data_IF_012828478456
#
_entry.id   IF_012828478456
#
_cell.length_a   1.000
_cell.length_b   1.000
_cell.length_c   1.000
_cell.angle_alpha   90.00
_cell.angle_beta   90.00
_cell.angle_gamma   90.00
#
_symmetry.space_group_name_H-M   'P 1'
#
loop_
_entity.id
_entity.type
_entity.pdbx_description
1 polymer ?
#
# COMPACT_ATOMS: atom_id res chain seq x y z
N UNK A 1 -4.70 -0.17 10.13
CA UNK A 1 -4.42 0.93 10.67
C UNK A 1 -5.70 2.02 10.46
N UNK A 2 -5.84 2.07 9.61
CA UNK A 2 -7.23 3.35 9.04
C UNK A 2 -8.29 2.87 9.72
N UNK A 3 -9.20 1.97 9.58
CA UNK A 3 -10.19 1.57 10.31
C UNK A 3 -9.84 1.60 11.90
N UNK A 4 -8.67 1.26 12.20
CA UNK A 4 -8.37 1.11 13.84
C UNK A 4 -8.23 2.47 14.52
N UNK A 5 -7.86 3.31 13.34
CA UNK A 5 -7.71 4.83 14.18
C UNK A 5 -8.84 5.50 13.83
N UNK A 6 -9.85 5.15 12.82
CA UNK A 6 -10.79 5.95 12.76
C UNK A 6 -12.29 5.47 13.84
N UNK A 7 -12.11 4.45 14.17
CA UNK A 7 -12.54 3.58 15.35
C UNK A 7 -12.38 4.24 17.11
N UNK A 8 -10.96 4.30 16.86
CA UNK A 8 -10.19 5.16 18.41
C UNK A 8 -10.82 6.59 18.50
N UNK A 9 -11.29 7.31 17.48
CA UNK A 9 -11.27 7.84 17.30
C UNK A 9 -13.32 8.57 17.96
N UNK A 10 -13.64 7.37 17.83
CA UNK A 10 -15.25 7.32 18.72
C UNK A 10 -15.59 8.12 20.15
N UNK A 11 -16.23 8.62 19.96
CA UNK A 11 -16.73 9.75 21.32
C UNK A 11 -17.55 8.76 22.06
N UNK A 12 -16.97 8.98 23.83
CA UNK A 12 -17.44 7.83 24.23
C UNK A 12 -19.01 8.85 24.97
N UNK A 13 -19.17 9.76 24.60
CA UNK A 13 -20.56 10.55 25.35
C UNK A 13 -21.67 9.85 24.89
N UNK A 14 -21.28 9.38 23.38
CA UNK A 14 -22.84 8.91 22.39
C UNK A 14 -22.96 7.56 23.07
N UNK A 15 -21.92 6.56 22.97
CA UNK A 15 -22.35 5.41 23.82
C UNK A 15 -22.83 5.40 25.33
N UNK A 16 -21.76 6.33 26.03
CA UNK A 16 -22.85 6.86 27.44
C UNK A 16 -24.13 7.22 27.35
N UNK A 17 -24.49 7.66 26.33
CA UNK A 17 -26.44 8.17 26.20
C UNK A 17 -27.03 6.80 26.23
N UNK A 18 -26.39 6.01 24.85
CA UNK A 18 -26.50 4.72 24.47
C UNK A 18 -27.31 3.65 25.53
N UNK A 19 -26.08 3.90 26.41
CA UNK A 19 -26.16 3.13 27.68
C UNK A 19 -27.50 3.31 28.27
N UNK A 20 -27.43 4.60 28.48
CA UNK A 20 -28.73 4.95 29.69
C UNK A 20 -30.25 4.94 28.85
N UNK A 21 -30.45 4.71 27.90
CA UNK A 21 -31.30 4.55 26.99
C UNK A 21 -31.68 3.07 26.55
N UNK A 22 -30.57 2.16 27.27
CA UNK A 22 -30.87 1.20 27.64
C UNK A 22 -30.46 0.34 25.92
N UNK A 23 -29.96 0.69 25.14
CA UNK A 23 -29.81 0.58 23.73
C UNK A 23 -29.27 -0.76 23.84
N UNK A 24 -29.54 -2.00 22.45
CA UNK A 24 -28.68 -3.18 23.05
C UNK A 24 -27.43 -2.83 21.68
N UNK A 25 -26.41 -3.91 22.52
CA UNK A 25 -25.02 -3.70 21.89
C UNK A 25 -24.96 -3.51 20.02
N UNK A 26 -25.71 -4.66 19.52
CA UNK A 26 -25.90 -4.46 18.27
C UNK A 26 -26.78 -3.00 17.68
N UNK A 27 -27.60 -2.73 18.49
CA UNK A 27 -28.12 -1.12 17.69
C UNK A 27 -27.41 -0.07 17.91
N UNK A 28 -26.73 -0.12 19.21
CA UNK A 28 -24.94 0.76 19.37
C UNK A 28 -24.33 0.62 18.17
N UNK A 29 -24.35 -0.75 17.90
CA UNK A 29 -23.07 -0.52 16.85
C UNK A 29 -23.52 -0.15 15.33
N UNK A 30 -24.76 -0.26 14.87
CA UNK A 30 -25.21 0.53 13.87
C UNK A 30 -25.55 1.67 13.75
N UNK A 31 -25.76 2.13 14.60
CA UNK A 31 -26.37 3.80 15.07
C UNK A 31 -25.13 5.04 15.31
N UNK A 32 -24.07 4.37 16.30
CA UNK A 32 -22.76 4.93 16.40
C UNK A 32 -21.85 5.00 16.15
N UNK A 33 -21.02 3.75 16.40
CA UNK A 33 -20.01 3.10 15.81
C UNK A 33 -19.90 2.80 14.50
N UNK A 34 -20.99 2.44 13.30
CA UNK A 34 -20.87 2.38 11.84
C UNK A 34 -21.08 4.07 11.26
N UNK A 35 -22.02 4.65 11.80
CA UNK A 35 -21.82 6.22 11.05
C UNK A 35 -20.14 6.81 11.57
N UNK A 36 -20.51 6.71 12.87
CA UNK A 36 -19.04 7.66 13.12
C UNK A 36 -17.53 7.52 12.13
N UNK A 37 -17.77 5.92 11.85
CA UNK A 37 -16.49 5.60 11.47
C UNK A 37 -16.22 5.47 9.33
N UNK A 38 -17.99 6.01 9.79
CA UNK A 38 -17.94 6.66 8.10
C UNK A 38 -17.12 6.83 6.91
N UNK A 39 -16.07 7.38 7.49
CA UNK A 39 -15.35 8.24 6.62
C UNK A 39 -14.05 7.66 6.52
N UNK A 40 -13.91 7.10 7.48
CA UNK A 40 -13.13 5.67 7.58
C UNK A 40 -13.31 4.02 7.27
N UNK A 41 -14.39 4.28 6.91
CA UNK A 41 -14.70 2.98 5.94
C UNK A 41 -14.67 3.53 4.56
N UNK A 42 -15.20 4.36 4.21
CA UNK A 42 -14.69 4.83 3.04
C UNK A 42 -13.27 5.10 2.45
N UNK A 43 -12.56 5.67 2.84
CA UNK A 43 -11.57 5.61 2.74
C UNK A 43 -10.29 4.31 2.84
N UNK A 44 -10.78 3.25 3.88
CA UNK A 44 -10.25 1.81 3.54
C UNK A 44 -10.81 1.41 2.36
N UNK A 45 -12.39 1.27 1.86
CA UNK A 45 -12.20 0.78 0.74
C UNK A 45 -11.70 1.45 -0.52
N UNK A 46 -11.68 1.99 -0.52
CA UNK A 46 -11.13 3.28 -1.57
C UNK A 46 -9.34 2.87 -1.74
N UNK A 47 -8.91 2.83 -0.37
CA UNK A 47 -7.36 2.64 -0.34
C UNK A 47 -6.81 0.92 -0.99
N UNK A 48 -7.96 -0.29 -0.53
CA UNK A 48 -8.00 -1.47 -0.43
C UNK A 48 -8.40 -1.37 -2.47
N UNK A 49 -9.13 -0.99 -2.89
CA UNK A 49 -9.70 -0.76 -4.44
C UNK A 49 -8.13 -0.28 -4.66
N UNK A 50 -7.87 0.60 -4.24
CA UNK A 50 -6.58 1.20 -5.62
C UNK A 50 -5.28 -0.46 -5.30
N UNK A 51 -4.87 -0.36 -3.99
CA UNK A 51 -3.74 -1.43 -3.82
C UNK A 51 -4.41 -2.74 -5.05
N UNK A 52 -5.53 -3.28 -5.19
CA UNK A 52 -5.79 -4.33 -5.68
C UNK A 52 -5.61 -4.41 -6.58
N UNK A 53 -6.80 -2.82 -7.32
CA UNK A 53 -6.67 -2.50 -8.79
C UNK A 53 -4.92 -2.10 -9.54
N UNK A 54 -3.72 -2.13 -8.57
CA UNK A 54 -2.72 -1.54 -9.50
C UNK A 54 -1.86 -2.99 -8.92
N UNK A 55 -2.15 -4.01 -8.36
CA UNK A 55 -1.54 -5.37 -8.09
C UNK A 55 -1.19 -5.80 -9.35
N UNK A 56 0.53 -5.90 -9.04
CA UNK A 56 0.71 -6.67 -10.46
C UNK A 56 1.20 -7.94 -9.84
N UNK A 57 1.69 -8.10 -8.43
CA UNK A 57 2.78 -9.66 -7.87
C UNK A 57 1.77 -11.00 -7.80
N UNK A 58 0.54 -10.95 -6.86
CA UNK A 58 -0.29 -11.80 -6.95
C UNK A 58 -0.71 -12.26 -8.06
N UNK A 59 -1.70 -11.05 -8.86
CA UNK A 59 -2.26 -11.93 -10.38
C UNK A 59 -1.27 -12.42 -11.49
N UNK A 60 0.08 -11.97 -11.01
CA UNK A 60 1.45 -11.82 -12.25
C UNK A 60 1.79 -13.93 -11.98
N UNK A 61 1.21 -14.45 -10.39
CA UNK A 61 1.84 -15.82 -9.88
C UNK A 61 1.03 -16.88 -10.15
N UNK A 62 -0.58 -15.78 -9.33
CA UNK A 62 -1.36 -16.77 -8.91
C UNK A 62 -2.76 -16.94 -10.26
N UNK A 63 -2.96 -15.65 -10.60
CA UNK A 63 -3.87 -15.34 -11.70
C UNK A 63 -4.29 -16.35 -12.75
N UNK A 64 -3.17 -17.03 -13.08
CA UNK A 64 -3.23 -18.83 -14.44
C UNK A 64 -3.95 -17.40 -15.80
N UNK A 65 -4.79 -17.99 -16.25
CA UNK A 65 -5.46 -17.61 -17.56
C UNK A 65 -6.00 -16.10 -16.88
N UNK A 66 -6.43 -15.91 -15.77
CA UNK A 66 -7.01 -14.07 -15.27
C UNK A 66 -5.89 -13.03 -15.69
N UNK A 67 -6.74 -12.30 -16.93
CA UNK A 67 -6.08 -11.43 -16.81
C UNK A 67 -6.08 -9.73 -16.17
N UNK A 68 -5.09 -9.00 -15.64
CA UNK A 68 -5.92 -8.13 -14.72
C UNK A 68 -4.88 -7.04 -15.92
N UNK A 69 -4.71 -5.47 -15.74
CA UNK A 69 -4.54 -4.59 -16.11
C UNK A 69 -2.59 -4.30 -16.15
N UNK A 70 -2.39 -4.38 -15.04
CA UNK A 70 -1.52 -4.59 -14.50
C UNK A 70 -0.09 -5.82 -15.11
N UNK A 71 -1.10 -6.66 -15.77
CA UNK A 71 -0.21 -7.85 -16.23
C UNK A 71 -0.15 -7.60 -17.48
N UNK A 72 -1.21 -7.11 -17.78
CA UNK A 72 -1.51 -7.09 -19.50
C UNK A 72 -0.05 -5.84 -19.83
N UNK A 73 0.18 -4.72 -19.24
CA UNK A 73 1.14 -3.42 -19.30
C UNK A 73 2.09 -4.47 -19.19
N UNK A 74 2.78 -5.69 -18.12
CA UNK A 74 4.00 -6.17 -18.39
C UNK A 74 4.24 -7.00 -19.81
N UNK A 75 3.32 -7.86 -20.07
CA UNK A 75 3.37 -8.50 -21.34
C UNK A 75 3.64 -7.81 -22.11
N UNK A 76 2.83 -6.43 -22.92
CA UNK A 76 2.89 -5.92 -23.98
C UNK A 76 4.38 -5.42 -23.76
N UNK A 77 5.33 -4.47 -22.27
CA UNK A 77 6.41 -4.22 -22.63
C UNK A 77 7.35 -5.05 -22.26
N UNK A 78 7.30 -5.68 -21.49
CA UNK A 78 8.57 -6.97 -21.22
C UNK A 78 8.12 -7.81 -22.10
N UNK A 79 7.33 -8.65 -22.24
CA UNK A 79 6.55 -9.48 -23.14
C UNK A 79 7.17 -9.05 -25.08
N UNK A 80 6.33 -8.52 -25.37
CA UNK A 80 5.87 -7.95 -26.86
C UNK A 80 6.96 -6.72 -27.41
N UNK A 81 7.77 -6.13 -26.11
CA UNK A 81 8.56 -4.52 -26.24
C UNK A 81 7.84 -3.73 -26.65
N UNK A 82 6.24 -3.73 -26.35
CA UNK A 82 5.29 -2.66 -27.50
C UNK A 82 5.12 -1.43 -26.53
N UNK A 83 5.86 -0.59 -26.26
CA UNK A 83 5.84 0.47 -25.04
C UNK A 83 4.81 1.13 -25.42
N UNK A 84 4.40 1.54 -26.80
CA UNK A 84 3.22 2.49 -26.60
C UNK A 84 2.07 1.82 -26.79
N UNK A 85 1.51 0.55 -26.55
CA UNK A 85 0.11 -0.58 -26.04
C UNK A 85 0.41 -0.71 -24.59
N UNK A 86 1.52 -0.62 -23.57
CA UNK A 86 1.85 -0.69 -22.46
C UNK A 86 1.74 1.02 -22.46
N UNK A 87 1.82 2.23 -22.75
CA UNK A 87 1.13 3.34 -21.86
C UNK A 87 -0.10 3.45 -22.36
N UNK A 88 -1.05 2.97 -23.08
CA UNK A 88 -1.96 3.22 -23.47
C UNK A 88 -3.07 2.51 -22.26
N UNK A 89 -2.49 1.29 -21.71
CA UNK A 89 -2.85 0.23 -20.85
C UNK A 89 -3.00 1.28 -19.62
N UNK A 90 -1.45 1.79 -19.22
CA UNK A 90 -1.04 2.21 -18.60
C UNK A 90 -1.94 3.37 -17.96
N UNK A 91 -2.34 4.31 -18.80
CA UNK A 91 -2.91 5.38 -18.81
C UNK A 91 -4.70 5.06 -18.34
N UNK A 92 -5.27 3.38 -18.47
CA UNK A 92 -6.84 3.46 -18.89
C UNK A 92 -6.02 2.50 -17.30
N UNK A 93 -5.43 2.26 -16.39
CA UNK A 93 -4.99 2.06 -15.55
C UNK A 93 -4.93 2.52 -14.26
N UNK A 94 -4.52 4.27 -14.45
CA UNK A 94 -4.42 5.45 -13.79
C UNK A 94 -5.20 6.43 -13.64
N UNK A 95 -6.75 6.27 -14.56
CA UNK A 95 -7.72 6.72 -13.87
C UNK A 95 -8.57 6.03 -12.96
N UNK A 96 -8.78 4.92 -12.78
CA UNK A 96 -9.49 4.47 -11.59
C UNK A 96 -8.43 4.66 -10.58
N UNK A 97 -7.28 4.94 -10.30
CA UNK A 97 -6.33 4.92 -9.09
C UNK A 97 -6.68 6.51 -8.84
N UNK A 98 -6.02 7.45 -9.57
CA UNK A 98 -6.48 8.96 -9.43
C UNK A 98 -8.11 9.29 -8.86
N UNK A 99 -9.04 8.45 -9.32
CA UNK A 99 -10.28 8.79 -9.01
C UNK A 99 -10.65 8.51 -7.37
N UNK A 100 -9.49 6.88 -7.24
CA UNK A 100 -9.63 6.51 -5.92
C UNK A 100 -9.02 7.75 -5.09
N UNK A 101 -7.82 8.01 -4.96
CA UNK A 101 -6.90 8.68 -4.37
C UNK A 101 -7.99 9.68 -4.05
N UNK A 102 -8.13 10.61 -4.70
CA UNK A 102 -9.46 11.79 -4.61
C UNK A 102 -10.30 11.69 -3.60
N UNK A 103 -11.12 10.63 -3.76
CA UNK A 103 -12.17 10.03 -2.76
C UNK A 103 -11.45 9.66 -1.27
N UNK A 104 -10.59 9.44 -1.16
CA UNK A 104 -9.68 8.49 -0.07
C UNK A 104 -9.54 10.20 0.55
N UNK A 105 -8.84 11.26 -0.02
CA UNK A 105 -8.21 12.40 0.27
C UNK A 105 -9.49 13.25 0.78
N UNK A 106 -10.53 12.88 -0.02
CA UNK A 106 -11.89 13.96 0.34
C UNK A 106 -12.61 13.40 1.84
N UNK A 107 -12.31 11.87 1.92
CA UNK A 107 -12.92 11.25 3.34
C UNK A 107 -11.93 11.70 4.34
N UNK A 108 -10.55 11.18 4.09
CA UNK A 108 -9.71 11.68 4.99
C UNK A 108 -10.05 13.21 6.28
N UNK A 109 -10.08 14.19 4.81
CA UNK A 109 -9.86 15.70 5.42
C UNK A 109 -11.78 15.66 6.10
N UNK A 110 -12.54 14.62 6.21
CA UNK A 110 -13.60 15.19 6.39
C UNK A 110 -13.96 14.29 7.74
N UNK A 111 -12.57 13.24 7.88
CA UNK A 111 -12.84 12.46 9.23
C UNK A 111 -11.83 13.39 10.51
N UNK A 112 -10.95 13.97 9.75
CA UNK A 112 -10.29 15.19 10.86
C UNK A 112 -10.78 16.17 11.12
N UNK A 113 -12.21 16.92 10.30
CA UNK A 113 -13.04 17.91 10.91
C UNK A 113 -14.04 17.20 11.69
N UNK A 114 -14.38 16.29 11.90
CA UNK A 114 -15.48 15.34 13.21
C UNK A 114 -14.81 15.21 14.59
N UNK A 115 -13.38 15.45 14.80
CA UNK A 115 -12.89 15.65 15.47
C UNK A 115 -12.90 17.23 16.67
N UNK A 116 -13.40 16.92 17.26
CA UNK A 116 -13.90 18.25 17.79
C UNK A 116 -13.10 18.15 19.39
N UNK A 117 -12.73 19.59 19.82
CA UNK A 117 -11.88 19.54 20.82
C UNK A 117 -12.33 19.77 21.67
N UNK A 118 -13.89 18.82 22.09
CA UNK A 118 -14.39 18.58 23.19
C UNK A 118 -14.66 17.09 23.06
N UNK A 119 -14.33 16.08 21.95
CA UNK A 119 -14.21 14.66 22.31
C UNK A 119 -13.68 13.82 22.99
N UNK A 120 -14.06 12.63 24.09
CA UNK A 120 -13.88 12.18 25.03
C UNK A 120 -13.35 10.32 24.00
N UNK A 121 -12.33 10.11 24.25
CA UNK A 121 -11.88 9.10 23.49
C UNK A 121 -12.42 7.66 23.85
N UNK A 122 -13.27 6.94 23.41
CA UNK A 122 -13.91 5.67 23.89
C UNK A 122 -13.51 4.77 24.40
N UNK A 123 -12.85 4.18 25.60
CA UNK A 123 -12.40 3.17 26.25
C UNK A 123 -13.63 2.52 26.11
N UNK A 124 -13.52 1.23 25.13
CA UNK A 124 -14.19 -0.37 25.84
C UNK A 124 -14.10 -0.68 27.09
N UNK A 125 -15.61 -1.03 27.54
CA UNK A 125 -15.64 -2.18 29.12
C UNK A 125 -14.65 -3.40 28.33
N UNK A 126 -13.82 -4.03 29.22
CA UNK A 126 -13.37 -5.39 29.77
C UNK A 126 -14.78 -6.13 29.55
N UNK A 127 -14.94 -6.99 28.58
CA UNK A 127 -16.08 -8.46 28.25
C UNK A 127 -14.71 -9.15 28.39
N UNK A 128 -14.30 -10.85 29.10
CA UNK A 128 -13.37 -11.94 28.86
C UNK A 128 -14.51 -12.52 27.49
N UNK A 129 -15.54 -12.84 27.43
CA UNK A 129 -16.53 -13.41 26.59
C UNK A 129 -15.80 -12.97 25.09
N UNK A 130 -16.46 -11.49 24.90
CA UNK A 130 -16.00 -11.08 23.53
C UNK A 130 -14.84 -10.96 22.98
N UNK A 131 -13.68 -10.68 24.36
CA UNK A 131 -11.94 -10.47 24.38
C UNK A 131 -11.86 -11.79 23.61
N UNK A 132 -11.93 -13.37 24.26
CA UNK A 132 -11.73 -14.57 23.81
C UNK A 132 -12.14 -15.06 22.47
N UNK A 133 -13.90 -14.23 21.83
CA UNK A 133 -13.97 -15.01 20.97
C UNK A 133 -13.26 -13.96 19.94
N UNK A 134 -12.67 -12.41 20.00
CA UNK A 134 -12.33 -11.70 18.71
C UNK A 134 -10.98 -12.61 18.79
N UNK A 135 -9.92 -12.77 20.29
CA UNK A 135 -8.82 -13.39 20.01
C UNK A 135 -8.65 -14.54 18.94
N UNK A 136 -10.12 -15.73 19.56
CA UNK A 136 -9.85 -17.07 18.77
C UNK A 136 -10.31 -16.20 17.36
N UNK A 137 -10.92 -15.62 16.56
CA UNK A 137 -10.80 -14.77 15.58
C UNK A 137 -9.85 -14.52 14.51
N UNK A 138 -9.28 -13.64 15.61
CA UNK A 138 -7.78 -13.38 14.65
C UNK A 138 -6.74 -14.41 14.89
N UNK A 139 -6.85 -15.19 15.62
CA UNK A 139 -6.32 -16.43 15.76
C UNK A 139 -6.18 -17.46 14.82
N UNK A 140 -7.52 -17.50 14.31
CA UNK A 140 -7.73 -18.11 13.22
C UNK A 140 -6.98 -17.51 11.82
N UNK A 141 -7.61 -16.08 11.59
CA UNK A 141 -6.56 -15.40 10.52
C UNK A 141 -5.34 -15.26 10.44
N UNK A 142 -4.02 -15.57 11.56
CA UNK A 142 -3.07 -15.38 11.62
C UNK A 142 -2.57 -16.94 11.32
N UNK A 143 -3.17 -18.00 11.67
CA UNK A 143 -2.60 -19.12 11.86
C UNK A 143 -3.00 -19.40 9.77
N UNK A 144 -4.24 -18.90 9.22
CA UNK A 144 -4.17 -19.43 7.74
C UNK A 144 -2.65 -18.36 7.20
N UNK A 145 -2.46 -17.08 7.62
CA UNK A 145 -1.39 -16.42 6.94
C UNK A 145 -0.07 -17.37 7.20
N UNK A 146 0.13 -17.91 8.49
CA UNK A 146 1.21 -18.80 8.71
C UNK A 146 1.21 -19.88 8.17
N UNK A 147 0.34 -20.50 7.98
CA UNK A 147 0.41 -22.07 7.12
C UNK A 147 0.62 -21.56 5.97
N UNK A 148 -0.02 -20.23 5.14
CA UNK A 148 0.63 -20.22 3.65
C UNK A 148 1.94 -20.02 3.34
N UNK A 149 2.83 -19.55 4.93
CA UNK A 149 3.88 -19.20 4.72
C UNK A 149 5.13 -20.27 4.99
N UNK A 150 4.24 -21.13 5.96
CA UNK A 150 4.83 -22.74 6.14
C UNK A 150 4.73 -23.31 5.15
N UNK A 151 3.53 -23.26 4.39
CA UNK A 151 3.58 -23.78 2.71
C UNK A 151 4.74 -23.41 1.94
N UNK A 152 5.37 -22.43 1.80
CA UNK A 152 5.99 -21.75 1.07
C UNK A 152 7.49 -22.12 1.40
N UNK A 153 7.64 -22.10 2.92
CA UNK A 153 8.74 -22.76 3.77
C UNK A 153 9.15 -23.78 3.33
N UNK A 154 7.94 -24.95 3.65
CA UNK A 154 8.16 -26.46 3.15
C UNK A 154 8.63 -26.51 2.09
N UNK A 155 8.09 -26.14 1.12
CA UNK A 155 7.94 -26.31 -0.52
C UNK A 155 9.61 -25.85 -1.01
N UNK A 156 10.47 -24.80 -0.05
CA UNK A 156 11.74 -24.60 -0.28
C UNK A 156 12.88 -26.05 0.09
N UNK A 157 11.89 -26.43 0.94
CA UNK A 157 12.93 -27.73 1.66
C UNK A 157 12.66 -28.67 0.98
N UNK A 158 11.94 -29.05 -0.21
CA UNK A 158 11.93 -30.47 -0.63
C UNK A 158 12.39 -30.42 -1.82
N UNK A 159 12.69 -31.74 -2.30
CA UNK A 159 13.30 -31.88 -3.58
C UNK A 159 12.73 -31.66 -5.08
N UNK A 160 11.14 -32.07 -5.22
CA UNK A 160 10.73 -31.67 -5.73
C UNK A 160 8.79 -31.89 -5.73
N UNK A 161 8.52 -31.00 -5.34
CA UNK A 161 7.16 -30.63 -5.43
C UNK A 161 6.08 -31.02 -6.73
N UNK A 162 4.97 -31.99 -6.41
CA UNK A 162 4.28 -32.39 -5.26
C UNK A 162 4.82 -34.20 -5.60
N UNK A 163 6.16 -34.36 -6.32
CA UNK A 163 6.07 -35.93 -6.18
C UNK A 163 7.26 -36.31 -5.49
N UNK A 164 8.31 -35.43 -4.90
CA UNK A 164 9.30 -36.17 -3.90
C UNK A 164 9.53 -35.12 -2.53
N UNK A 165 8.63 -35.62 -1.93
CA UNK A 165 8.58 -34.50 -0.74
C UNK A 165 10.04 -35.17 0.31
N UNK A 166 10.91 -35.31 -0.11
CA UNK A 166 12.07 -35.36 0.90
C UNK A 166 13.10 -34.40 0.97
N UNK A 167 13.54 -34.35 2.29
CA UNK A 167 14.14 -33.01 2.60
C UNK A 167 15.71 -32.86 2.08
N UNK A 168 15.95 -31.28 1.69
CA UNK A 168 16.69 -30.96 1.09
C UNK A 168 17.27 -29.92 1.13
N UNK A 169 18.68 -28.93 1.40
CA UNK A 169 18.69 -27.19 1.27
C UNK A 169 19.16 -27.03 0.11
N UNK A 170 19.41 -27.86 -0.87
CA UNK A 170 19.70 -27.71 -2.45
C UNK A 170 19.52 -26.31 -3.06
N UNK A 171 17.93 -26.36 -2.67
CA UNK A 171 17.23 -25.08 -3.03
C UNK A 171 18.12 -23.90 -2.66
N UNK A 172 18.40 -23.82 -1.64
CA UNK A 172 18.86 -22.72 -0.96
C UNK A 172 20.77 -22.10 -1.75
N UNK A 173 21.24 -22.42 -2.53
CA UNK A 173 22.21 -22.95 -3.50
C UNK A 173 21.72 -21.51 -4.42
N UNK A 174 22.03 -20.20 -4.31
CA UNK A 174 21.06 -19.34 -4.60
C UNK A 174 21.98 -18.77 -6.13
N UNK A 175 23.16 -20.15 -6.91
CA UNK A 175 23.56 -19.70 -7.86
C UNK A 175 23.58 -20.07 -9.65
N UNK A 176 22.06 -20.24 -9.27
CA UNK A 176 21.44 -20.71 -10.68
C UNK A 176 21.16 -19.95 -11.68
N UNK A 177 21.53 -19.49 -12.44
CA UNK A 177 21.19 -18.61 -13.68
C UNK A 177 21.03 -17.15 -13.38
N UNK A 178 22.34 -16.53 -12.89
CA UNK A 178 22.58 -14.93 -12.42
C UNK A 178 21.49 -14.35 -11.83
N UNK A 179 21.05 -15.05 -10.84
CA UNK A 179 20.15 -14.88 -9.68
C UNK A 179 20.66 -15.39 -8.53
N UNK A 180 21.64 -14.94 -8.43
CA UNK A 180 22.79 -14.99 -7.00
C UNK A 180 22.49 -14.25 -5.57
N UNK A 181 23.87 -14.36 -4.82
CA UNK A 181 24.04 -13.61 -3.77
C UNK A 181 23.75 -12.28 -3.69
N UNK A 182 24.20 -11.80 -5.08
CA UNK A 182 24.40 -10.26 -5.35
C UNK A 182 22.75 -9.49 -5.64
N UNK A 183 21.69 -10.42 -6.31
CA UNK A 183 20.48 -10.00 -6.53
C UNK A 183 20.18 -9.31 -5.26
N UNK A 184 20.39 -10.08 -4.05
CA UNK A 184 19.84 -9.80 -2.39
C UNK A 184 21.01 -8.67 -2.08
N UNK A 185 21.81 -8.36 -1.62
CA UNK A 185 22.69 -7.62 -1.86
C UNK A 185 22.25 -6.11 -2.64
N UNK A 186 22.21 -6.47 -4.04
CA UNK A 186 21.63 -5.12 -4.55
C UNK A 186 20.39 -4.24 -3.39
N UNK A 187 19.16 -5.61 -3.84
CA UNK A 187 18.11 -5.41 -2.76
C UNK A 187 18.51 -4.77 -1.27
N UNK A 188 19.08 -5.24 -0.94
CA UNK A 188 19.19 -4.45 0.60
C UNK A 188 20.46 -2.88 0.42
N UNK A 189 20.99 -2.86 -0.64
CA UNK A 189 21.94 -1.76 -1.04
C UNK A 189 20.61 -0.74 -1.30
N UNK A 190 19.66 -0.86 -2.45
CA UNK A 190 18.63 0.04 -2.77
C UNK A 190 17.98 0.45 -1.81
N UNK A 191 17.50 -0.40 -0.71
CA UNK A 191 16.50 -0.11 0.41
C UNK A 191 17.02 0.43 1.34
N UNK A 192 18.28 0.07 1.67
CA UNK A 192 19.00 1.42 2.53
C UNK A 192 19.59 2.56 2.04
N UNK A 193 19.88 2.63 0.90
CA UNK A 193 19.90 3.91 -0.03
C UNK A 193 18.52 4.64 0.24
N UNK A 194 17.78 3.93 -0.42
CA UNK A 194 15.48 4.97 -0.14
C UNK A 194 15.96 5.15 0.67
N UNK A 195 16.03 4.17 2.11
CA UNK A 195 15.60 4.64 3.89
C UNK A 195 16.73 6.06 3.78
N UNK A 196 17.82 6.46 3.46
CA UNK A 196 18.37 7.17 3.95
C UNK A 196 17.95 8.66 3.37
N UNK A 197 18.34 8.66 2.00
CA UNK A 197 18.38 9.82 0.83
C UNK A 197 17.02 9.76 0.83
N UNK A 198 15.62 9.08 1.60
CA UNK A 198 14.31 8.95 1.14
C UNK A 198 13.92 9.67 2.22
N UNK A 199 14.05 9.28 3.33
CA UNK A 199 14.11 10.00 4.86
C UNK A 199 14.21 11.32 4.76
N UNK A 200 15.45 11.97 4.87
CA UNK A 200 15.76 12.89 4.55
C UNK A 200 15.08 14.07 3.59
N UNK A 201 15.05 13.38 2.28
CA UNK A 201 14.28 14.25 1.35
C UNK A 201 12.72 14.49 1.77
N UNK A 202 11.96 13.38 2.53
CA UNK A 202 10.81 13.28 2.80
C UNK A 202 10.34 14.29 3.89
N UNK A 203 11.40 14.17 4.89
CA UNK A 203 11.54 15.37 5.98
C UNK A 203 11.59 16.93 5.71
N UNK A 204 12.48 16.94 4.90
CA UNK A 204 12.69 18.46 4.75
C UNK A 204 11.39 18.70 3.73
N UNK A 205 10.51 17.83 3.05
CA UNK A 205 8.89 18.73 2.01
C UNK A 205 8.68 18.32 3.01
N UNK A 206 8.10 17.57 4.26
CA UNK A 206 7.16 17.92 5.36
C UNK A 206 7.71 19.11 5.54
N UNK A 207 8.67 19.09 6.38
CA UNK A 207 9.22 20.42 7.22
C UNK A 207 8.67 21.93 6.91
N UNK A 208 9.42 21.97 5.35
CA UNK A 208 9.13 23.26 4.61
C UNK A 208 7.45 23.28 4.52
N UNK A 209 6.70 22.59 3.77
CA UNK A 209 5.04 22.05 3.83
C UNK A 209 4.49 22.79 5.39
N UNK A 210 5.38 22.26 6.38
CA UNK A 210 4.56 22.80 7.75
C UNK A 210 4.94 23.99 8.07
N UNK A 211 6.09 24.56 7.85
CA UNK A 211 6.95 26.16 8.06
C UNK A 211 6.05 27.08 7.29
N UNK A 212 6.08 26.76 5.82
CA UNK A 212 5.44 27.56 5.19
C UNK A 212 4.18 28.26 5.50
N UNK A 213 3.38 29.55 6.89
CA UNK A 213 2.14 29.59 7.16
C UNK A 213 1.82 30.90 6.08
N UNK A 214 2.87 31.56 5.28
CA UNK A 214 2.62 32.92 4.88
C UNK A 214 2.07 32.86 3.93
N UNK A 215 2.45 31.69 3.25
CA UNK A 215 1.62 31.20 1.96
C UNK A 215 0.77 29.82 1.63
N UNK A 216 -0.53 30.20 2.15
CA UNK A 216 -1.16 28.88 2.02
C UNK A 216 -1.47 28.10 0.56
N UNK A 217 -1.29 29.10 -0.85
CA UNK A 217 -1.87 28.42 -2.37
C UNK A 217 -0.05 27.68 -1.84
N UNK A 218 0.53 28.46 -2.08
CA UNK A 218 1.80 27.28 -2.18
C UNK A 218 2.26 26.06 -1.62
N UNK A 219 1.75 26.39 -0.02
CA UNK A 219 1.74 25.07 0.56
C UNK A 219 0.77 23.80 0.11
N UNK A 220 -0.16 24.29 -0.31
CA UNK A 220 -1.35 23.77 -0.93
C UNK A 220 -0.88 22.86 -2.40
N UNK A 221 -0.43 23.55 -2.96
CA UNK A 221 0.28 23.40 -4.41
C UNK A 221 1.77 22.13 -4.20
N UNK A 222 2.40 22.45 -3.11
CA UNK A 222 3.34 21.44 -3.12
C UNK A 222 3.06 20.14 -1.88
N UNK A 223 1.86 20.84 -1.08
CA UNK A 223 0.97 19.31 -1.03
C UNK A 223 0.67 18.39 -1.73
N UNK A 224 -0.13 18.69 -2.63
CA UNK A 224 -0.60 17.94 -3.77
C UNK A 224 0.56 17.20 -4.60
N UNK A 225 1.60 18.14 -5.19
CA UNK A 225 2.95 17.25 -5.75
C UNK A 225 3.25 16.44 -4.80
N UNK A 226 3.58 16.69 -3.82
CA UNK A 226 3.96 15.03 -2.85
C UNK A 226 2.54 13.70 -2.37
N UNK A 227 1.45 14.50 -2.82
CA UNK A 227 0.39 13.14 -2.90
C UNK A 227 0.29 12.77 -4.06
N UNK A 228 0.74 13.41 -5.09
CA UNK A 228 0.31 12.77 -6.36
C UNK A 228 0.77 11.60 -7.05
N UNK A 229 2.57 11.24 -6.16
CA UNK A 229 2.92 9.65 -6.53
C UNK A 229 2.38 9.00 -6.03
N UNK A 230 1.64 9.03 -4.92
CA UNK A 230 0.87 7.84 -3.92
C UNK A 230 -0.16 7.31 -4.74
N UNK A 231 -0.64 8.40 -5.55
CA UNK A 231 -2.15 8.08 -6.85
C UNK A 231 -1.57 7.03 -7.87
N UNK A 232 -0.42 6.81 -8.51
CA UNK A 232 0.33 6.49 -9.69
C UNK A 232 1.00 4.89 -9.10
N UNK A 233 0.41 4.20 -9.87
CA UNK A 233 0.92 2.75 -9.95
C UNK A 233 2.26 2.53 -10.08
N UNK A 234 3.26 1.78 -9.31
CA UNK A 234 4.50 1.70 -9.51
C UNK A 234 5.02 1.23 -11.38
N UNK A 235 4.05 0.55 -11.46
CA UNK A 235 4.39 0.18 -12.86
C UNK A 235 4.45 0.96 -13.87
N UNK A 236 3.01 2.06 -14.04
CA UNK A 236 3.02 3.66 -14.56
C UNK A 236 4.41 4.69 -14.59
N UNK A 237 4.66 4.37 -13.60
CA UNK A 237 5.62 4.97 -12.75
C UNK A 237 7.19 4.76 -13.45
N UNK A 238 7.26 3.24 -13.55
CA UNK A 238 8.32 3.00 -14.16
C UNK A 238 8.39 3.24 -15.15
N UNK A 239 6.93 2.99 -16.30
CA UNK A 239 7.09 2.94 -17.54
C UNK A 239 7.76 3.97 -17.94
N UNK A 240 7.13 5.29 -17.18
CA UNK A 240 6.98 6.76 -17.35
C UNK A 240 8.90 6.98 -17.22
N UNK A 241 9.37 6.49 -16.63
CA UNK A 241 10.84 6.88 -16.30
C UNK A 241 11.77 5.99 -17.48
N UNK A 242 11.43 4.77 -18.16
CA UNK A 242 11.68 4.29 -19.49
C UNK A 242 11.70 5.45 -20.56
N UNK A 243 10.17 5.77 -20.71
CA UNK A 243 10.12 6.91 -21.83
C UNK A 243 10.92 8.62 -21.35
N UNK A 244 11.48 8.77 -20.26
CA UNK A 244 12.23 10.04 -19.95
C UNK A 244 13.54 9.72 -20.13
N UNK A 245 14.09 8.30 -19.47
CA UNK A 245 15.67 8.91 -19.21
C UNK A 245 16.18 8.12 -20.40
N UNK A 246 15.32 6.82 -21.03
CA UNK A 246 16.00 6.03 -21.71
C UNK A 246 15.98 7.23 -23.37
N UNK A 247 14.99 8.30 -23.67
CA UNK A 247 15.20 9.32 -24.61
C UNK A 247 16.52 9.40 -25.20
N UNK A 248 16.74 9.55 -26.19
CA UNK A 248 18.31 10.36 -26.92
C UNK A 248 19.22 11.27 -26.63
N UNK A 249 18.01 12.23 -26.35
CA UNK A 249 17.76 14.01 -26.43
C UNK A 249 18.10 13.85 -25.08
N UNK A 250 17.48 13.23 -24.20
CA UNK A 250 17.81 13.69 -22.64
C UNK A 250 19.09 13.69 -21.97
N UNK A 251 19.57 14.75 -21.20
CA UNK A 251 21.23 14.96 -20.69
C UNK A 251 21.00 13.86 -19.83
N UNK A 252 20.20 13.65 -18.88
CA UNK A 252 20.26 12.64 -17.76
C UNK A 252 20.27 11.20 -18.42
N UNK A 253 19.93 11.01 -19.13
CA UNK A 253 19.98 9.20 -19.99
C UNK A 253 21.13 8.72 -18.93
N UNK A 254 21.89 9.46 -18.77
CA UNK A 254 23.44 8.36 -18.35
C UNK A 254 23.09 7.69 -16.66
N UNK A 255 22.30 8.10 -16.26
CA UNK A 255 21.48 7.41 -14.99
C UNK A 255 20.63 6.43 -15.34
N UNK A 256 19.68 6.01 -16.56
CA UNK A 256 19.38 4.70 -16.81
C UNK A 256 19.84 3.92 -16.66
N UNK A 257 19.39 2.55 -16.35
CA UNK A 257 19.58 1.47 -16.13
C UNK A 257 20.69 1.12 -14.68
N UNK A 258 20.52 2.54 -14.03
CA UNK A 258 21.95 2.43 -12.56
C UNK A 258 21.12 1.68 -11.68
N UNK A 259 21.73 1.88 -10.15
CA UNK A 259 21.12 1.71 -8.76
C UNK A 259 20.05 3.37 -8.82
N UNK A 260 21.21 4.40 -9.23
CA UNK A 260 20.22 6.10 -8.62
C UNK A 260 19.11 5.98 -9.42
N UNK A 261 18.39 5.52 -10.51
CA UNK A 261 17.53 5.57 -10.49
C UNK A 261 16.43 4.82 -10.42
N UNK A 262 16.48 3.70 -9.59
CA UNK A 262 16.13 2.91 -8.84
C UNK A 262 15.92 3.53 -7.39
N UNK A 263 16.61 3.98 -7.08
CA UNK A 263 16.30 5.13 -5.49
C UNK A 263 15.44 6.16 -5.68
N UNK A 264 15.68 7.02 -6.68
CA UNK A 264 14.58 7.81 -7.41
C UNK A 264 13.64 7.45 -7.64
N UNK A 265 13.22 6.86 -8.46
CA UNK A 265 11.94 6.20 -8.43
C UNK A 265 11.44 5.45 -6.87
N UNK A 266 12.05 5.07 -6.26
CA UNK A 266 11.41 4.53 -5.30
C UNK A 266 11.48 6.15 -4.14
N UNK A 267 12.12 6.58 -4.43
CA UNK A 267 11.73 7.92 -3.45
C UNK A 267 10.89 8.55 -3.95
N UNK A 268 10.98 9.06 -4.86
CA UNK A 268 9.56 9.29 -5.40
C UNK A 268 8.04 9.14 -4.68
N UNK A 269 7.87 7.34 -5.61
CA UNK A 269 6.77 6.64 -5.18
C UNK A 269 6.39 6.79 -3.61
N UNK A 270 7.32 6.86 -2.49
CA UNK A 270 7.54 6.87 -1.35
C UNK A 270 7.13 8.35 -0.32
N UNK A 271 7.47 9.06 -1.23
CA UNK A 271 7.21 10.50 -0.46
C UNK A 271 5.67 11.40 -0.94
#
# INVERSE_FOLDING_TARGET
MILSTSLSLSDARLYEAAEVLHTSKLRAFLTITIPGARYGIVSTIFVIFTQVFTDFGVPKVIGGNYNVLATDIYKEVVGMQNFQMGAVISLVLLLPAVFAFFVDQYSRKRQVALLSSRSVVFEPKKDRGLDMAMLAFCGCIAAIIFMMIGMAQYGALVKFWPYNLSMTLKHYGFEVAGLGWESFYNSIRLAFYTAIFGTVIIFVGAYIVEKLRTQEKMRGILQLFALLPMAVPGLVLGLAYIFYFNASSNPLGFIYATMAILVINTVVHFY
#
